data_IF_958298623629
#
_entry.id   IF_958298623629
#
_cell.length_a   1.000
_cell.length_b   1.000
_cell.length_c   1.000
_cell.angle_alpha   90.00
_cell.angle_beta   90.00
_cell.angle_gamma   90.00
#
_symmetry.space_group_name_H-M   'P 1'
#
loop_
_entity.id
_entity.type
_entity.pdbx_description
1 polymer ?
#
# COMPACT_ATOMS: atom_id res chain seq x y z
N UNK A 1 15.76 11.24 34.51
CA UNK A 1 15.93 10.48 33.64
C UNK A 1 17.57 9.63 34.24
N UNK A 2 17.52 8.18 33.68
CA UNK A 2 18.85 7.54 34.42
C UNK A 2 20.03 7.65 33.53
N UNK A 3 21.17 8.60 34.40
CA UNK A 3 21.90 8.28 33.26
C UNK A 3 23.52 7.48 32.47
N UNK A 4 23.12 6.27 33.28
CA UNK A 4 23.52 4.94 33.14
C UNK A 4 22.74 4.70 31.82
N UNK A 5 21.50 4.27 31.90
CA UNK A 5 20.78 4.62 30.63
C UNK A 5 20.91 5.16 29.43
N UNK A 6 21.23 6.92 30.07
CA UNK A 6 21.36 7.54 28.94
C UNK A 6 22.49 7.15 28.05
N UNK A 7 23.72 6.63 28.62
CA UNK A 7 25.29 6.54 28.67
C UNK A 7 24.87 4.86 27.26
N UNK A 8 24.55 4.28 27.79
CA UNK A 8 24.30 2.76 27.16
C UNK A 8 23.01 2.95 26.05
N UNK A 9 22.22 4.28 26.24
CA UNK A 9 21.61 4.16 25.09
C UNK A 9 22.09 4.86 23.60
N UNK A 10 23.16 5.59 23.87
CA UNK A 10 23.98 6.84 23.03
C UNK A 10 25.26 5.74 22.31
N UNK A 11 25.66 5.27 23.25
CA UNK A 11 26.04 3.86 22.82
C UNK A 11 25.96 2.93 21.60
N UNK A 12 24.54 2.14 21.63
CA UNK A 12 23.87 1.17 21.16
C UNK A 12 23.20 2.64 19.93
N UNK A 13 22.83 3.28 19.88
CA UNK A 13 22.42 4.30 18.64
C UNK A 13 24.08 4.52 17.59
N UNK A 14 25.02 4.99 18.38
CA UNK A 14 26.25 4.77 17.90
C UNK A 14 26.50 3.86 16.93
N UNK A 15 26.32 2.39 17.81
CA UNK A 15 26.94 1.05 16.81
C UNK A 15 25.74 1.05 15.68
N UNK A 16 24.61 0.83 15.66
CA UNK A 16 23.73 1.30 15.24
C UNK A 16 23.81 1.69 13.56
N UNK A 17 24.19 3.17 13.84
CA UNK A 17 24.34 4.12 12.87
C UNK A 17 25.66 3.50 12.14
N UNK A 18 26.41 3.49 12.90
CA UNK A 18 28.05 2.36 11.99
C UNK A 18 27.82 1.86 11.26
N UNK A 19 26.67 1.17 11.91
CA UNK A 19 26.50 -0.54 10.90
C UNK A 19 26.35 -0.23 9.16
N UNK A 20 26.68 -1.22 8.83
CA UNK A 20 26.67 -1.08 6.78
C UNK A 20 25.26 -0.87 6.41
N UNK A 21 24.57 -2.25 7.50
CA UNK A 21 23.00 -2.23 7.02
C UNK A 21 22.12 -0.69 7.61
N UNK A 22 22.24 -0.35 8.86
CA UNK A 22 22.28 1.10 8.51
C UNK A 22 22.50 2.19 7.80
N UNK A 23 23.59 2.31 7.44
CA UNK A 23 24.06 3.37 6.53
C UNK A 23 23.06 3.11 5.22
N UNK A 24 23.11 1.85 4.31
CA UNK A 24 22.57 1.23 3.19
C UNK A 24 21.05 1.28 3.85
N UNK A 25 20.01 1.33 4.50
CA UNK A 25 18.82 1.82 4.47
C UNK A 25 18.66 2.96 5.14
N UNK A 26 19.24 3.59 5.44
CA UNK A 26 19.57 5.29 5.98
C UNK A 26 19.85 6.31 5.17
N UNK A 27 20.90 6.10 3.78
CA UNK A 27 20.89 6.61 2.82
C UNK A 27 20.09 6.47 1.76
N UNK A 28 19.74 8.16 1.64
CA UNK A 28 18.55 8.33 0.62
C UNK A 28 18.70 7.84 -0.65
N UNK A 29 17.79 6.82 -1.49
CA UNK A 29 18.13 6.51 -2.62
C UNK A 29 18.92 7.00 -3.35
N UNK A 30 20.27 6.64 -4.26
CA UNK A 30 20.59 7.65 -4.52
C UNK A 30 19.84 7.73 -6.55
N UNK A 31 19.13 6.93 -6.48
CA UNK A 31 18.16 6.77 -8.10
C UNK A 31 17.41 7.84 -7.78
N UNK A 32 17.48 8.46 -8.65
CA UNK A 32 17.36 10.15 -9.25
C UNK A 32 15.52 9.53 -9.54
N UNK A 33 14.50 10.52 -9.02
CA UNK A 33 13.41 10.32 -9.28
C UNK A 33 13.33 10.33 -10.58
N UNK A 34 13.14 9.70 -12.00
CA UNK A 34 13.02 10.39 -13.23
C UNK A 34 11.83 11.12 -13.43
N UNK A 35 12.00 11.86 -14.26
CA UNK A 35 10.90 12.95 -14.38
C UNK A 35 10.03 12.50 -14.94
N UNK A 36 8.87 12.98 -15.04
CA UNK A 36 7.60 12.55 -15.00
C UNK A 36 7.50 12.40 -16.70
N UNK A 37 7.01 11.70 -17.40
CA UNK A 37 6.92 11.02 -18.84
C UNK A 37 6.02 11.45 -19.14
N UNK A 38 5.55 12.57 -19.68
CA UNK A 38 4.10 12.83 -20.78
C UNK A 38 3.86 12.15 -22.00
N UNK A 39 4.47 11.00 -22.42
CA UNK A 39 3.92 9.89 -23.53
C UNK A 39 4.49 8.56 -23.02
N UNK A 40 3.46 7.99 -23.65
CA UNK A 40 3.91 5.87 -23.05
C UNK A 40 5.03 6.21 -24.37
N UNK A 41 5.62 5.06 -23.94
CA UNK A 41 6.28 4.19 -24.65
C UNK A 41 5.71 3.13 -25.52
N UNK A 42 6.23 2.69 -26.72
CA UNK A 42 5.97 1.27 -27.45
C UNK A 42 5.34 0.61 -26.66
N UNK A 43 4.47 0.01 -26.82
CA UNK A 43 4.09 -0.50 -25.84
C UNK A 43 3.48 -0.69 -24.47
N UNK A 44 3.31 0.47 -24.22
CA UNK A 44 2.48 1.36 -22.57
C UNK A 44 1.32 2.07 -23.46
N UNK A 45 0.64 1.72 -22.63
CA UNK A 45 -0.96 2.56 -22.42
C UNK A 45 -0.99 3.66 -21.09
N UNK A 46 -1.94 4.68 -21.86
CA UNK A 46 -1.87 6.09 -20.53
C UNK A 46 -3.12 5.94 -20.07
N UNK A 47 -3.08 5.80 -19.19
CA UNK A 47 -4.55 5.74 -18.47
C UNK A 47 -4.12 7.50 -17.98
N UNK A 48 -5.92 8.01 -18.59
CA UNK A 48 -6.58 9.42 -18.69
C UNK A 48 -7.64 9.55 -18.06
N UNK A 49 -8.39 11.08 -18.75
CA UNK A 49 -9.58 11.59 -17.61
C UNK A 49 -10.54 11.04 -18.89
N UNK A 50 -10.22 10.53 -20.33
CA UNK A 50 -11.21 9.48 -20.66
C UNK A 50 -11.39 8.23 -20.68
N UNK A 51 -10.69 7.98 -19.38
CA UNK A 51 -10.83 5.95 -18.93
C UNK A 51 -11.77 6.27 -18.39
N UNK A 52 -13.25 5.27 -18.31
CA UNK A 52 -13.90 5.19 -17.15
C UNK A 52 -13.38 3.90 -16.07
N UNK A 53 -13.61 4.01 -14.90
CA UNK A 53 -13.58 2.97 -14.06
C UNK A 53 -14.99 2.07 -13.46
N UNK A 54 -14.55 1.17 -13.53
CA UNK A 54 -15.81 -0.31 -13.71
C UNK A 54 -15.67 -1.27 -12.82
N UNK A 55 -16.73 -1.36 -11.41
CA UNK A 55 -16.40 -2.04 -10.80
C UNK A 55 -17.00 -3.95 -11.42
N UNK A 56 -16.91 -5.14 -10.71
CA UNK A 56 -17.83 -6.06 -11.55
C UNK A 56 -17.30 -6.95 -10.66
N UNK A 57 -18.52 -7.46 -10.06
CA UNK A 57 -18.21 -8.99 -9.48
C UNK A 57 -19.70 -8.64 -8.03
N UNK A 58 -19.71 -9.78 -7.25
CA UNK A 58 -20.16 -9.11 -6.27
C UNK A 58 -19.92 -8.65 -4.84
N UNK A 59 -19.95 -7.16 -5.12
CA UNK A 59 -18.87 -6.36 -4.58
C UNK A 59 -19.79 -5.36 -3.60
N UNK A 60 -19.14 -4.98 -2.24
CA UNK A 60 -19.47 -4.77 -1.15
C UNK A 60 -19.38 -3.17 -1.15
N UNK A 61 -20.46 -2.06 -1.19
CA UNK A 61 -20.81 -0.66 -1.54
C UNK A 61 -19.73 -0.03 -0.32
N UNK A 62 -19.18 -0.35 0.97
CA UNK A 62 -18.48 0.18 1.04
C UNK A 62 -17.56 -0.66 1.93
N UNK A 63 -16.89 -1.51 0.84
CA UNK A 63 -16.36 -3.03 1.08
C UNK A 63 -14.78 -2.56 1.30
N UNK A 64 -13.75 -2.99 0.91
CA UNK A 64 -12.31 -3.08 1.07
C UNK A 64 -12.22 -2.37 -0.26
N UNK A 65 -12.99 -3.27 -1.08
CA UNK A 65 -12.39 -2.75 -2.63
C UNK A 65 -12.70 -0.93 -3.18
N UNK A 66 -14.15 -0.84 -2.56
CA UNK A 66 -14.52 0.41 -2.64
C UNK A 66 -13.73 1.64 -1.96
N UNK A 67 -13.17 1.37 -0.82
CA UNK A 67 -11.65 2.47 -0.13
C UNK A 67 -10.21 2.28 -1.32
N UNK A 68 -10.68 0.87 -1.52
CA UNK A 68 -9.10 1.09 -2.62
C UNK A 68 -9.47 2.07 -3.97
N UNK A 69 -10.52 2.23 -4.23
CA UNK A 69 -11.40 2.69 -5.63
C UNK A 69 -10.72 4.27 -5.36
N UNK A 70 -11.77 5.24 -3.93
CA UNK A 70 -11.55 5.80 -3.64
C UNK A 70 -10.18 6.56 -3.51
N UNK A 71 -9.15 5.63 -2.83
CA UNK A 71 -7.88 5.90 -2.63
C UNK A 71 -7.13 6.01 -4.46
N UNK A 72 -7.87 5.03 -4.99
CA UNK A 72 -6.92 5.07 -6.62
C UNK A 72 -7.11 6.54 -7.02
N UNK A 73 -8.24 6.75 -6.90
CA UNK A 73 -9.25 7.87 -7.72
C UNK A 73 -8.68 9.06 -7.37
N UNK A 74 -8.61 9.07 -5.47
CA UNK A 74 -7.87 10.56 -4.93
C UNK A 74 -6.22 10.46 -5.28
N UNK A 75 -5.59 9.46 -5.10
CA UNK A 75 -3.99 9.66 -5.82
C UNK A 75 -3.98 10.13 -7.00
N UNK A 76 -4.50 9.81 -8.31
CA UNK A 76 -4.95 9.69 -9.84
C UNK A 76 -4.73 11.84 -9.87
N UNK A 77 -5.82 11.96 -8.77
CA UNK A 77 -6.70 13.25 -9.44
C UNK A 77 -5.62 14.41 -8.41
N UNK A 78 -4.94 13.73 -7.24
CA UNK A 78 -3.97 14.80 -6.65
C UNK A 78 -2.60 14.88 -6.85
N UNK A 79 -1.78 13.34 -7.58
CA UNK A 79 -0.86 13.48 -7.60
C UNK A 79 -0.54 13.35 -9.48
N UNK A 80 -1.79 13.21 -10.11
CA UNK A 80 -1.04 13.33 -11.36
C UNK A 80 -2.37 14.34 -11.96
N UNK A 81 -3.45 15.11 -11.54
CA UNK A 81 -4.27 15.44 -12.19
C UNK A 81 -5.66 14.55 -13.01
N UNK A 82 -5.33 13.54 -13.00
CA UNK A 82 -6.16 12.52 -13.65
C UNK A 82 -7.78 11.89 -13.12
N UNK A 83 -8.67 12.71 -13.87
CA UNK A 83 -10.20 12.44 -12.71
C UNK A 83 -10.73 11.43 -13.55
N UNK A 84 -10.80 10.00 -12.79
CA UNK A 84 -11.06 8.96 -13.86
C UNK A 84 -13.37 9.05 -13.20
N UNK A 85 -13.99 8.75 -14.59
CA UNK A 85 -15.19 8.48 -14.28
C UNK A 85 -15.68 7.02 -14.03
N UNK A 86 -15.78 7.59 -12.80
CA UNK A 86 -16.55 5.85 -12.23
C UNK A 86 -18.11 5.33 -12.29
N UNK A 87 -18.80 6.61 -13.32
CA UNK A 87 -20.04 6.18 -13.43
C UNK A 87 -20.11 7.14 -15.05
N UNK A 88 -20.41 5.99 -16.04
CA UNK A 88 -20.64 6.19 -17.59
C UNK A 88 -20.53 4.92 -18.34
N UNK A 89 -20.96 5.39 -19.16
CA UNK A 89 -20.73 4.62 -20.60
C UNK A 89 -19.78 3.74 -20.80
N UNK A 90 -19.89 2.30 -21.23
CA UNK A 90 -18.55 1.33 -21.94
C UNK A 90 -18.51 1.59 -22.93
N UNK A 91 -19.14 2.80 -23.63
CA UNK A 91 -17.84 2.84 -25.12
C UNK A 91 -17.40 3.88 -24.74
N UNK A 92 -16.20 3.22 -24.51
CA UNK A 92 -15.09 3.88 -24.56
C UNK A 92 -13.69 3.01 -23.57
N UNK A 93 -12.80 3.66 -23.35
CA UNK A 93 -11.35 3.00 -22.72
C UNK A 93 -11.79 2.32 -20.88
N UNK A 94 -11.19 1.43 -20.29
CA UNK A 94 -12.41 1.05 -19.11
C UNK A 94 -10.51 0.59 -18.27
N UNK A 95 -10.58 1.22 -17.09
CA UNK A 95 -10.31 0.44 -15.82
C UNK A 95 -11.04 -0.31 -15.80
N UNK A 96 -10.85 -1.81 -15.41
CA UNK A 96 -12.21 -2.68 -14.94
C UNK A 96 -11.72 -3.33 -13.32
N UNK A 97 -12.16 -3.39 -12.24
CA UNK A 97 -11.69 -3.98 -10.78
C UNK A 97 -13.10 -5.26 -10.73
N UNK A 98 -12.42 -6.47 -11.13
CA UNK A 98 -12.97 -7.55 -11.16
C UNK A 98 -13.01 -8.87 -10.07
N UNK A 99 -14.11 -8.86 -9.30
CA UNK A 99 -14.12 -9.68 -7.99
C UNK A 99 -14.22 -11.17 -8.90
N UNK A 100 -13.58 -12.04 -8.76
CA UNK A 100 -13.84 -13.20 -9.51
C UNK A 100 -13.09 -14.41 -7.91
N UNK A 101 -13.79 -15.11 -7.62
CA UNK A 101 -13.72 -16.01 -6.41
C UNK A 101 -12.88 -16.74 -6.86
N UNK A 102 -11.81 -17.75 -6.39
CA UNK A 102 -11.64 -19.18 -7.21
C UNK A 102 -12.38 -20.06 -6.07
N UNK A 103 -12.01 -21.59 -6.48
CA UNK A 103 -11.98 -22.42 -5.78
C UNK A 103 -11.64 -22.52 -4.64
N UNK A 104 -10.23 -22.33 -4.55
CA UNK A 104 -9.75 -22.02 -2.92
C UNK A 104 -10.23 -21.12 -2.47
N UNK A 105 -9.84 -21.21 -0.78
CA UNK A 105 -10.62 -20.08 0.06
C UNK A 105 -8.82 -19.18 -0.10
N UNK A 106 -9.69 -17.85 -0.01
CA UNK A 106 -8.60 -17.04 -0.36
C UNK A 106 -8.18 -16.87 1.13
N UNK A 107 -6.58 -16.52 1.56
CA UNK A 107 -6.34 -16.43 2.81
C UNK A 107 -6.09 -14.90 2.94
N UNK A 108 -6.43 -13.82 4.04
CA UNK A 108 -6.18 -12.52 4.12
C UNK A 108 -5.12 -12.48 3.81
N UNK A 109 -3.87 -13.19 3.84
CA UNK A 109 -2.66 -12.17 3.74
C UNK A 109 -2.77 -12.66 1.83
N UNK A 110 -2.98 -13.24 1.09
CA UNK A 110 -3.10 -13.36 -0.50
C UNK A 110 -3.44 -12.25 -1.14
N UNK A 111 -2.53 -11.43 -1.35
CA UNK A 111 -2.84 -10.18 -2.02
C UNK A 111 -2.37 -10.38 -3.53
N UNK A 112 -2.76 -11.40 -4.08
CA UNK A 112 -2.49 -10.99 -5.82
C UNK A 112 -4.07 -11.06 -6.54
N UNK A 113 -3.14 -10.81 -7.59
CA UNK A 113 -3.89 -10.50 -8.08
C UNK A 113 -3.26 -10.84 -10.26
N UNK A 114 -4.59 -10.40 -10.59
CA UNK A 114 -3.97 -10.59 -12.60
C UNK A 114 -4.32 -9.27 -13.04
N UNK A 115 -3.53 -8.77 -14.03
CA UNK A 115 -3.67 -7.30 -14.40
C UNK A 115 -3.26 -7.64 -15.40
N UNK A 116 -4.23 -7.55 -16.43
CA UNK A 116 -4.58 -8.03 -17.95
C UNK A 116 -4.29 -6.09 -18.53
N UNK A 117 -3.75 -6.20 -19.44
CA UNK A 117 -3.44 -4.65 -20.17
C UNK A 117 -3.48 -4.70 -21.63
N UNK A 118 -4.47 -4.07 -22.24
CA UNK A 118 -4.69 -3.63 -23.50
C UNK A 118 -4.63 -1.86 -23.78
N UNK A 119 -5.13 -2.14 -24.83
CA UNK A 119 -4.87 -0.42 -25.19
C UNK A 119 -6.27 0.48 -24.88
N UNK A 120 -7.17 -0.41 -24.62
CA UNK A 120 -8.76 0.18 -24.15
C UNK A 120 -9.24 -0.37 -23.26
N UNK A 121 -8.46 -1.19 -22.66
CA UNK A 121 -8.62 -1.98 -21.38
C UNK A 121 -8.23 -2.52 -20.60
N UNK A 122 -8.12 -2.34 -19.43
CA UNK A 122 -6.84 -2.69 -18.21
C UNK A 122 -8.16 -3.28 -17.17
N UNK A 123 -8.01 -4.68 -17.12
CA UNK A 123 -8.64 -5.46 -16.24
C UNK A 123 -7.53 -5.91 -14.91
N UNK A 124 -8.27 -5.80 -13.39
CA UNK A 124 -7.78 -6.55 -12.68
C UNK A 124 -8.70 -7.71 -12.20
N UNK A 125 -7.98 -8.79 -12.06
CA UNK A 125 -9.29 -9.38 -11.69
C UNK A 125 -8.24 -10.57 -10.13
N UNK A 126 -9.37 -10.19 -9.29
CA UNK A 126 -8.45 -10.75 -7.81
C UNK A 126 -9.98 -11.75 -7.44
N UNK A 127 -8.93 -12.52 -6.64
CA UNK A 127 -10.18 -13.58 -5.74
C UNK A 127 -11.17 -13.08 -4.43
N UNK A 128 -10.66 -11.97 -4.08
CA UNK A 128 -11.69 -11.21 -2.80
C UNK A 128 -11.09 -9.55 -2.82
N UNK A 129 -12.23 -9.35 -2.31
CA UNK A 129 -11.90 -7.56 -2.01
C UNK A 129 -11.09 -6.87 -1.37
N UNK A 130 -10.29 -7.59 -0.60
CA UNK A 130 -9.04 -7.27 0.30
C UNK A 130 -8.00 -7.40 -1.05
N UNK A 131 -7.85 -8.63 -2.22
CA UNK A 131 -6.90 -8.24 -3.20
C UNK A 131 -6.96 -7.38 -3.87
N UNK A 132 -8.23 -7.10 -4.41
CA UNK A 132 -8.69 -5.58 -5.10
C UNK A 132 -8.33 -4.20 -4.45
N UNK A 133 -8.32 -4.44 -3.32
CA UNK A 133 -7.77 -2.78 -2.43
C UNK A 133 -6.46 -2.93 -2.26
N UNK A 134 -5.42 -4.18 -2.30
CA UNK A 134 -4.21 -4.02 -3.13
C UNK A 134 -3.93 -3.76 -3.99
N UNK A 135 -4.80 -4.44 -4.65
CA UNK A 135 -4.41 -4.09 -6.41
C UNK A 135 -4.62 -2.31 -6.93
N UNK A 136 -5.31 -2.25 -6.09
CA UNK A 136 -5.73 -0.60 -6.60
C UNK A 136 -4.69 0.74 -5.13
N UNK A 137 -3.77 -0.12 -4.29
CA UNK A 137 -3.06 0.38 -3.59
C UNK A 137 -1.80 0.50 -4.24
N UNK A 138 -1.35 -0.77 -5.05
CA UNK A 138 -0.27 -0.92 -5.89
C UNK A 138 -0.36 -0.40 -6.91
N UNK A 139 -1.24 0.02 -7.72
CA UNK A 139 -1.72 1.08 -9.03
C UNK A 139 -1.42 1.82 -8.31
N UNK A 140 -1.66 2.43 -7.66
CA UNK A 140 -1.54 4.31 -7.42
C UNK A 140 -0.19 4.53 -6.92
N UNK A 141 0.59 2.99 -6.13
CA UNK A 141 1.81 3.89 -5.93
C UNK A 141 2.89 3.28 -7.15
N UNK A 142 2.72 2.51 -7.96
CA UNK A 142 3.22 2.20 -9.65
C UNK A 142 2.70 3.32 -10.16
N UNK A 143 2.09 4.18 -9.82
CA UNK A 143 1.70 5.46 -10.54
C UNK A 143 2.45 6.79 -10.50
N UNK A 144 2.62 6.61 -8.92
CA UNK A 144 3.19 7.75 -8.09
C UNK A 144 5.10 7.34 -8.50
N UNK A 145 5.29 6.43 -8.33
CA UNK A 145 6.40 6.52 -8.49
C UNK A 145 7.48 6.47 -9.94
N UNK A 146 6.16 6.34 -10.46
CA UNK A 146 6.54 6.36 -12.33
C UNK A 146 6.16 8.38 -12.68
N UNK A 147 5.32 9.33 -11.68
CA UNK A 147 5.02 10.30 -11.65
C UNK A 147 4.32 10.30 -13.20
N UNK A 148 3.62 9.22 -13.35
CA UNK A 148 2.58 9.12 -14.65
C UNK A 148 1.76 7.57 -14.61
N UNK A 149 0.68 7.71 -15.22
CA UNK A 149 -0.19 6.68 -14.83
C UNK A 149 0.21 5.95 -16.41
N UNK A 150 1.08 5.41 -16.77
CA UNK A 150 1.10 4.75 -18.03
C UNK A 150 1.31 3.02 -17.46
N UNK A 151 0.82 1.97 -18.12
CA UNK A 151 0.85 0.49 -17.99
C UNK A 151 1.62 0.09 -18.96
N UNK A 152 2.21 -1.23 -19.26
CA UNK A 152 2.66 -2.04 -20.05
C UNK A 152 1.54 -2.85 -20.39
N UNK A 153 0.93 -2.96 -21.77
CA UNK A 153 0.00 -3.89 -22.66
C UNK A 153 0.69 -5.30 -22.26
N UNK A 154 0.00 -6.50 -22.02
CA UNK A 154 0.40 -7.44 -21.73
C UNK A 154 -0.44 -8.16 -20.57
N UNK A 155 -0.24 -9.47 -20.06
CA UNK A 155 -0.75 -9.91 -19.32
C UNK A 155 0.60 -10.28 -17.84
N UNK A 156 -0.01 -10.29 -16.32
CA UNK A 156 0.89 -10.46 -15.77
C UNK A 156 0.03 -10.68 -13.85
N UNK A 157 0.90 -11.64 -13.52
CA UNK A 157 0.56 -11.88 -12.24
C UNK A 157 1.15 -11.18 -11.45
N UNK A 158 0.22 -10.25 -10.34
CA UNK A 158 1.04 -9.75 -9.38
C UNK A 158 0.85 -9.91 -8.00
N UNK A 159 1.71 -10.77 -7.34
CA UNK A 159 1.87 -11.15 -5.89
C UNK A 159 2.98 -10.74 -5.08
N UNK A 160 2.46 -10.12 -3.86
CA UNK A 160 3.33 -10.25 -2.60
C UNK A 160 4.73 -11.14 -2.82
N UNK A 161 5.97 -10.50 -2.84
CA UNK A 161 7.43 -10.93 -2.44
C UNK A 161 6.68 -12.35 -1.00
N UNK A 162 6.74 -11.37 0.01
CA UNK A 162 6.57 -11.88 1.47
C UNK A 162 4.95 -11.83 1.72
N UNK A 163 4.09 -12.81 2.03
CA UNK A 163 2.79 -12.78 2.38
C UNK A 163 2.68 -11.84 3.55
N UNK A 164 3.67 -11.85 4.84
CA UNK A 164 3.73 -11.22 5.58
C UNK A 164 4.69 -9.95 5.69
N UNK A 165 4.13 -8.58 5.48
CA UNK A 165 5.54 -7.78 5.80
C UNK A 165 4.76 -6.65 6.76
N UNK A 166 5.76 -6.83 7.68
CA UNK A 166 5.11 -5.97 9.28
C UNK A 166 6.75 -4.50 8.82
N UNK A 167 5.15 -3.49 9.44
CA UNK A 167 6.13 -2.35 9.83
C UNK A 167 6.06 -2.25 11.24
N UNK A 168 7.43 -2.05 11.70
CA UNK A 168 7.80 -2.14 13.61
C UNK A 168 8.84 -1.20 13.62
N UNK A 169 8.63 -0.73 14.40
CA UNK A 169 9.98 0.53 14.84
C UNK A 169 10.89 -0.24 15.85
N UNK A 170 12.39 0.46 15.79
CA UNK A 170 13.31 -0.19 16.63
C UNK A 170 13.29 1.25 17.84
N UNK A 171 12.35 1.04 18.19
CA UNK A 171 12.76 1.68 20.02
C UNK A 171 12.61 3.61 19.85
N UNK A 172 11.94 3.55 20.86
CA UNK A 172 10.82 4.91 21.04
C UNK A 172 9.50 4.95 20.64
N UNK A 173 8.53 5.32 21.25
CA UNK A 173 6.94 5.69 21.26
C UNK A 173 6.67 5.71 19.96
N UNK A 174 6.08 4.41 18.82
CA UNK A 174 5.61 4.87 17.81
C UNK A 174 4.85 6.12 17.42
N UNK A 175 4.08 6.38 16.40
CA UNK A 175 2.88 6.65 16.26
C UNK A 175 1.66 6.15 16.16
N UNK A 176 2.25 4.83 16.28
CA UNK A 176 0.74 4.11 16.14
C UNK A 176 0.67 3.94 18.04
N UNK A 177 1.94 3.59 18.57
CA UNK A 177 1.31 3.59 20.02
C UNK A 177 1.16 4.36 21.03
N UNK A 178 1.87 6.13 20.59
CA UNK A 178 1.05 6.90 21.11
C UNK A 178 -0.59 7.21 20.63
N UNK A 179 -0.95 6.36 19.85
CA UNK A 179 -2.15 5.91 19.46
C UNK A 179 -3.57 5.69 20.03
N UNK A 180 -3.18 5.52 21.46
CA UNK A 180 -4.38 5.64 22.59
C UNK A 180 -4.08 6.21 23.61
N UNK A 181 -2.97 7.13 23.87
CA UNK A 181 -2.56 8.21 24.62
C UNK A 181 -3.36 9.50 24.55
N UNK A 182 -2.67 10.08 23.55
CA UNK A 182 -3.38 11.19 22.77
C UNK A 182 -3.64 11.08 21.26
N UNK A 183 -4.83 10.37 21.00
CA UNK A 183 -6.25 10.42 20.01
C UNK A 183 -5.51 8.97 18.82
N UNK A 184 -6.73 8.83 18.25
CA UNK A 184 -6.92 8.06 17.17
C UNK A 184 -5.78 8.47 15.71
N UNK A 185 -4.78 7.69 15.90
CA UNK A 185 -4.10 8.04 14.71
C UNK A 185 -4.63 8.47 13.02
N UNK A 186 -3.92 8.99 12.17
CA UNK A 186 -5.14 8.95 10.64
C UNK A 186 -5.36 7.78 10.18
N UNK A 187 -6.25 7.67 9.69
CA UNK A 187 -6.55 6.64 8.62
C UNK A 187 -5.47 6.55 7.54
N UNK A 188 -5.01 7.61 7.34
CA UNK A 188 -4.35 7.49 5.72
C UNK A 188 -2.80 7.18 6.25
N UNK A 189 -1.75 7.39 7.60
CA UNK A 189 -0.95 7.02 7.99
C UNK A 189 -0.67 5.38 7.37
N UNK A 190 -1.91 4.67 8.20
CA UNK A 190 -2.30 3.34 7.50
C UNK A 190 -2.22 2.71 5.91
N UNK A 191 -2.89 3.61 5.26
CA UNK A 191 -3.32 3.74 4.14
C UNK A 191 -1.64 4.14 2.96
N UNK A 192 -0.77 4.94 3.81
CA UNK A 192 0.63 5.11 2.96
C UNK A 192 1.44 4.05 3.38
N UNK A 193 1.80 3.31 4.39
CA UNK A 193 1.90 1.82 4.77
C UNK A 193 1.68 0.72 4.27
N UNK A 194 0.27 0.58 3.43
CA UNK A 194 -0.56 -0.16 3.02
C UNK A 194 0.42 0.00 1.79
N UNK A 195 0.36 1.23 0.85
CA UNK A 195 0.97 1.10 -0.52
C UNK A 195 2.22 0.92 -1.22
N UNK A 196 2.98 0.56 0.18
CA UNK A 196 4.78 0.49 0.20
C UNK A 196 4.60 -1.16 0.23
N UNK A 197 3.05 -1.62 0.81
CA UNK A 197 2.89 -3.21 0.87
C UNK A 197 3.26 -3.54 1.97
N UNK A 198 3.18 -2.63 3.32
CA UNK A 198 3.16 -3.26 4.65
C UNK A 198 1.94 -3.91 5.09
N UNK A 199 1.21 -5.10 5.45
CA UNK A 199 -0.09 -5.60 5.46
C UNK A 199 -0.14 -6.10 6.83
N UNK A 200 0.57 -5.58 7.69
CA UNK A 200 0.49 -5.55 9.36
C UNK A 200 1.48 -4.63 9.89
N UNK A 201 0.71 -4.71 11.68
CA UNK A 201 1.52 -3.61 12.53
C UNK A 201 1.06 -4.10 13.66
N UNK A 202 2.45 -4.06 14.57
CA UNK A 202 2.69 -4.70 16.02
C UNK A 202 1.85 -3.55 16.48
N UNK A 203 0.60 -4.01 17.60
CA UNK A 203 -0.17 -3.10 18.31
C UNK A 203 0.52 -3.27 19.64
N UNK A 204 0.84 -2.62 20.52
CA UNK A 204 1.05 -3.06 22.29
C UNK A 204 -0.50 -2.87 23.15
N UNK A 205 -0.85 -3.68 23.31
CA UNK A 205 -2.09 -3.55 24.02
C UNK A 205 -1.89 -3.98 25.39
N UNK A 206 -2.15 -2.46 26.04
CA UNK A 206 -2.07 -2.77 27.81
C UNK A 206 -0.41 -3.15 28.11
N UNK A 207 -0.22 -1.80 28.72
CA UNK A 207 0.96 -2.03 30.22
C UNK A 207 -0.01 -2.07 31.27
N UNK A 208 -0.21 -3.54 31.22
CA UNK A 208 -0.95 -4.11 32.65
C UNK A 208 -0.63 -3.66 33.74
N UNK A 209 -0.63 -2.84 34.46
CA UNK A 209 -0.17 -2.00 35.60
C UNK A 209 -0.29 -3.29 37.02
N UNK A 210 0.47 -4.56 37.23
CA UNK A 210 0.52 -4.98 38.44
C UNK A 210 1.53 -6.57 37.80
N UNK A 211 2.58 -6.77 38.37
CA UNK A 211 3.41 -7.93 38.52
C UNK A 211 3.54 -8.60 37.68
N UNK A 212 4.70 -8.38 36.75
CA UNK A 212 5.35 -9.42 35.33
C UNK A 212 4.83 -8.72 34.25
N UNK A 213 5.75 -8.27 33.51
CA UNK A 213 5.20 -7.56 32.00
C UNK A 213 5.69 -8.89 30.59
N UNK A 214 4.94 -9.29 31.06
CA UNK A 214 4.82 -10.13 29.62
C UNK A 214 3.62 -9.34 28.28
N UNK A 215 4.75 -9.01 28.06
CA UNK A 215 4.55 -7.90 26.54
C UNK A 215 3.95 -8.44 25.70
N UNK A 216 2.43 -8.47 25.81
CA UNK A 216 1.61 -9.37 24.51
C UNK A 216 1.30 -8.39 23.20
N UNK A 217 2.36 -8.57 22.05
CA UNK A 217 2.06 -7.87 21.14
C UNK A 217 0.94 -8.59 20.11
N UNK A 218 0.12 -7.75 19.68
CA UNK A 218 -0.52 -8.19 19.26
C UNK A 218 -0.56 -7.57 17.27
N UNK A 219 -0.52 -8.54 16.72
CA UNK A 219 -0.58 -8.17 15.00
C UNK A 219 -2.14 -7.51 14.49
N UNK A 220 -1.74 -6.18 14.38
CA UNK A 220 -2.87 -5.79 13.87
C UNK A 220 -3.00 -5.78 11.80
N UNK A 221 -4.08 -6.13 11.39
CA UNK A 221 -3.58 -6.42 10.01
C UNK A 221 -4.78 -5.48 9.36
N UNK A 222 -4.16 -4.86 7.98
CA UNK A 222 -5.32 -4.36 7.29
C UNK A 222 -6.25 -4.76 6.42
#
# INVERSE_FOLDING_TARGET
MNPEFEREWRRKVRRVRASDFWQTVSTPPQARVQPARTRPRRGEVAIDATWTLQLQGNLDADGPTARGVRDLCDSLSRRLGIRLRTRGSTAGPRLVLRLQPGKRSVDRWSGDFRLNVSRDLVEVIAPSEVALLRACLWLSNYFCLRRNAHLQIGTRRVRPTVDLHVGADLWGGFSTTQGWIYGRESDDNFLELARVGVNAVPISNHLVQGLSPTLRLDLYCF
#
